data_IF_328452546942
#
_entry.id   IF_328452546942
#
_cell.length_a   1.000
_cell.length_b   1.000
_cell.length_c   1.000
_cell.angle_alpha   90.00
_cell.angle_beta   90.00
_cell.angle_gamma   90.00
#
_symmetry.space_group_name_H-M   'P 1'
#
loop_
_entity.id
_entity.type
_entity.pdbx_description
1 polymer ?
#
# COMPACT_ATOMS: atom_id res chain seq x y z
N UNK A 1 0.01 31.54 -3.39
CA UNK A 1 0.26 31.28 -1.89
C UNK A 1 -0.98 29.61 -1.68
N UNK A 2 -2.24 29.38 -2.53
CA UNK A 2 -3.26 28.73 -2.27
C UNK A 2 -2.48 27.49 -3.12
N UNK A 3 -1.73 27.55 -4.32
CA UNK A 3 -1.26 26.32 -5.08
C UNK A 3 0.32 25.44 -4.26
N UNK A 4 1.13 26.38 -3.67
CA UNK A 4 1.97 26.00 -3.03
C UNK A 4 1.50 24.45 -1.94
N UNK A 5 0.64 25.13 -0.92
CA UNK A 5 0.06 24.31 -0.12
C UNK A 5 -0.47 23.15 -0.76
N UNK A 6 -0.76 22.63 -2.12
CA UNK A 6 -1.40 21.41 -2.12
C UNK A 6 -0.15 20.78 -2.88
N UNK A 7 1.13 21.52 -3.48
CA UNK A 7 2.45 20.61 -4.05
C UNK A 7 3.16 20.57 -2.77
N UNK A 8 2.94 21.02 -1.35
CA UNK A 8 3.41 20.72 -0.54
C UNK A 8 3.29 19.36 0.08
N UNK A 9 1.88 18.91 0.11
CA UNK A 9 1.23 18.02 0.99
C UNK A 9 0.99 16.93 -0.67
N UNK A 10 1.41 17.24 -1.72
CA UNK A 10 1.80 15.94 -2.83
C UNK A 10 3.28 15.34 -2.05
N UNK A 11 3.89 16.27 -2.34
CA UNK A 11 5.57 16.02 -1.93
C UNK A 11 5.35 14.98 -0.46
N UNK A 12 4.74 15.31 0.82
CA UNK A 12 4.54 14.88 1.43
C UNK A 12 3.93 13.57 1.26
N UNK A 13 3.22 13.19 0.72
CA UNK A 13 2.59 12.19 0.55
C UNK A 13 3.57 10.99 -0.36
N UNK A 14 4.18 11.73 -1.31
CA UNK A 14 5.06 10.64 -1.94
C UNK A 14 6.31 10.41 -1.30
N UNK A 15 6.61 11.68 -0.54
CA UNK A 15 7.52 11.24 0.62
C UNK A 15 7.41 9.94 1.50
N UNK A 16 6.43 9.98 2.01
CA UNK A 16 5.73 9.05 3.01
C UNK A 16 5.57 7.91 2.12
N UNK A 17 4.88 7.45 0.97
CA UNK A 17 4.99 6.46 0.06
C UNK A 17 6.19 5.51 -0.34
N UNK A 18 7.39 6.78 -0.53
CA UNK A 18 8.75 6.30 -0.57
C UNK A 18 9.52 5.71 0.13
N UNK A 19 9.20 6.32 1.88
CA UNK A 19 9.52 5.38 3.04
C UNK A 19 8.96 3.86 3.42
N UNK A 20 8.25 3.53 2.60
CA UNK A 20 7.39 2.56 2.45
C UNK A 20 7.72 1.41 1.72
N UNK A 21 9.08 2.20 0.54
CA UNK A 21 9.19 1.25 -0.25
C UNK A 21 9.40 -0.33 -0.15
N UNK A 22 10.74 0.12 0.89
CA UNK A 22 11.24 -1.41 1.74
C UNK A 22 10.72 -2.00 2.37
N UNK A 23 9.23 -2.28 2.56
CA UNK A 23 8.00 -2.77 3.43
C UNK A 23 7.97 -4.09 2.79
N UNK A 24 7.94 -5.02 3.57
CA UNK A 24 7.66 -6.53 3.10
C UNK A 24 6.27 -6.85 3.10
N UNK A 25 5.69 -7.46 2.35
CA UNK A 25 4.29 -7.47 2.24
C UNK A 25 4.25 -9.54 3.19
N UNK A 26 3.74 -9.57 4.66
CA UNK A 26 3.22 -11.06 4.95
C UNK A 26 3.00 -11.31 3.73
N UNK A 27 3.48 -13.02 3.92
CA UNK A 27 3.00 -13.90 3.06
C UNK A 27 1.69 -14.31 3.67
N UNK A 28 0.29 -14.45 2.68
CA UNK A 28 -1.12 -15.02 3.46
C UNK A 28 -1.57 -13.73 3.39
N UNK A 29 -1.34 -12.51 3.29
CA UNK A 29 -2.32 -11.35 3.65
C UNK A 29 -3.58 -11.42 2.30
N UNK A 30 -4.74 -11.44 2.71
CA UNK A 30 -5.44 -11.17 1.50
C UNK A 30 -6.50 -10.05 1.66
N UNK A 31 -5.97 -9.27 0.51
CA UNK A 31 -6.15 -7.92 -0.48
C UNK A 31 -7.50 -8.15 -1.14
N UNK A 32 -8.22 -9.23 -1.23
CA UNK A 32 -9.52 -9.62 -1.79
C UNK A 32 -10.81 -8.50 -1.25
N UNK A 33 -11.09 -8.61 -0.04
CA UNK A 33 -11.71 -7.66 0.54
C UNK A 33 -11.72 -5.71 0.96
N UNK A 34 -10.57 -5.39 0.59
CA UNK A 34 -9.68 -4.44 1.09
C UNK A 34 -10.60 -3.08 0.16
N UNK A 35 -11.48 -2.38 0.91
CA UNK A 35 -12.08 -0.79 0.68
C UNK A 35 -11.12 -0.05 0.11
N UNK A 36 -11.98 0.28 -1.17
CA UNK A 36 -10.92 1.35 -1.95
C UNK A 36 -10.71 0.94 -3.03
N UNK A 37 -9.85 -0.34 -2.24
CA UNK A 37 -8.65 -0.87 -3.83
C UNK A 37 -10.01 -1.51 -5.41
N UNK A 38 -9.30 -1.49 -6.20
CA UNK A 38 -9.57 -1.90 -7.31
C UNK A 38 -10.19 -3.41 -7.22
N UNK A 39 -11.47 -3.98 -8.09
CA UNK A 39 -11.30 -5.64 -8.58
C UNK A 39 -10.01 -5.79 -9.52
N UNK A 40 -9.45 -4.96 -10.31
CA UNK A 40 -8.81 -5.13 -11.22
C UNK A 40 -6.98 -5.39 -10.47
N UNK A 41 -6.89 -4.52 -9.12
CA UNK A 41 -5.63 -4.57 -8.34
C UNK A 41 -5.76 -5.71 -7.67
N UNK A 42 -6.97 -5.99 -6.48
CA UNK A 42 -7.32 -7.04 -5.75
C UNK A 42 -7.20 -7.80 -6.89
N UNK A 43 -7.53 -8.50 -7.98
CA UNK A 43 -6.84 -9.85 -8.64
C UNK A 43 -5.65 -9.60 -8.70
N UNK A 44 -4.68 -8.52 -9.22
CA UNK A 44 -3.49 -8.83 -9.83
C UNK A 44 -2.60 -9.18 -8.53
N UNK A 45 -3.09 -8.25 -7.53
CA UNK A 45 -2.15 -8.77 -5.86
C UNK A 45 -2.47 -10.13 -5.79
N UNK A 46 -3.39 -10.31 -5.72
CA UNK A 46 -3.82 -12.10 -5.92
C UNK A 46 -3.21 -12.93 -6.78
N UNK A 47 -2.33 -12.71 -7.40
CA UNK A 47 -2.33 -13.18 -8.79
C UNK A 47 -0.50 -13.31 -9.08
N UNK A 48 -0.50 -11.93 -8.53
CA UNK A 48 1.30 -11.94 -8.49
C UNK A 48 1.64 -11.73 -7.29
N UNK A 49 1.06 -11.59 -6.22
CA UNK A 49 1.69 -11.69 -4.58
C UNK A 49 2.83 -11.47 -4.20
N UNK A 50 2.94 -9.91 -4.76
CA UNK A 50 4.48 -8.85 -4.65
C UNK A 50 4.85 -8.85 -3.52
N UNK A 51 6.18 -9.14 -2.98
CA UNK A 51 7.10 -9.50 -1.92
C UNK A 51 6.90 -8.41 -0.67
N UNK A 52 7.34 -7.03 -1.51
CA UNK A 52 7.62 -5.60 -1.24
C UNK A 52 6.46 -4.61 -1.93
N UNK A 53 5.94 -3.17 -1.33
CA UNK A 53 5.58 -2.37 -1.09
C UNK A 53 5.94 -2.00 -2.75
N UNK A 54 7.67 -1.31 -3.47
CA UNK A 54 8.42 -0.97 -3.66
C UNK A 54 7.76 -2.74 -5.42
N UNK A 55 7.70 -3.67 -5.05
CA UNK A 55 7.19 -4.77 -6.31
C UNK A 55 5.87 -4.21 -6.40
N UNK A 56 4.70 -4.04 -5.69
CA UNK A 56 3.38 -3.96 -5.94
C UNK A 56 3.36 -2.23 -6.51
N UNK A 57 4.10 -1.54 -6.33
CA UNK A 57 4.19 -0.20 -7.09
C UNK A 57 4.97 -0.41 -8.45
N UNK A 58 5.37 -1.33 -9.00
CA UNK A 58 5.73 -1.71 -10.38
C UNK A 58 4.88 -2.45 -10.96
N UNK A 59 3.20 -2.48 -10.22
CA UNK A 59 2.46 -3.13 -10.79
C UNK A 59 1.43 -2.46 -11.98
N UNK A 60 1.19 -2.69 -13.26
CA UNK A 60 0.59 -2.05 -13.83
C UNK A 60 -0.70 -1.78 -13.61
N UNK A 61 -0.91 -0.26 -13.59
CA UNK A 61 -2.44 0.47 -13.05
C UNK A 61 -2.39 0.34 -11.56
N UNK A 62 -1.09 0.55 -10.95
CA UNK A 62 -1.04 1.02 -9.49
C UNK A 62 -1.23 2.56 -9.08
N UNK A 63 -1.80 3.13 -8.69
CA UNK A 63 -1.68 4.66 -8.43
C UNK A 63 -1.15 4.71 -7.32
N UNK A 64 -0.97 6.33 -6.44
CA UNK A 64 -0.67 6.31 -5.43
C UNK A 64 -1.79 6.29 -4.01
N UNK A 65 -2.94 6.54 -4.45
CA UNK A 65 -4.12 6.20 -3.98
C UNK A 65 -3.70 4.54 -3.15
N UNK A 66 -3.86 3.73 -4.31
CA UNK A 66 -4.43 2.34 -4.09
C UNK A 66 -2.74 1.80 -3.22
N UNK A 67 -1.79 2.54 -3.58
CA UNK A 67 -0.68 1.76 -2.63
C UNK A 67 -0.60 2.73 -1.57
N UNK A 68 -1.08 3.55 -0.93
CA UNK A 68 -1.10 3.86 0.07
C UNK A 68 -2.76 2.84 0.58
N UNK A 69 -3.53 2.25 0.40
CA UNK A 69 -4.64 1.50 0.87
C UNK A 69 -4.32 -0.09 1.38
N UNK A 70 -2.67 -0.50 0.28
CA UNK A 70 -2.21 -1.90 0.72
C UNK A 70 -1.06 -1.24 1.37
N UNK A 71 -0.13 -0.18 1.80
CA UNK A 71 0.13 -0.21 3.02
C UNK A 71 -0.19 0.23 4.24
N UNK A 72 -1.48 0.71 4.45
CA UNK A 72 -2.29 0.71 5.54
C UNK A 72 -2.87 -0.84 5.43
N UNK A 73 -3.47 -1.38 4.81
CA UNK A 73 -3.77 -3.00 5.19
C UNK A 73 -2.67 -3.62 5.81
N UNK A 74 -1.32 -3.74 5.08
CA UNK A 74 -0.66 -4.69 5.60
C UNK A 74 0.35 -3.60 7.02
N UNK A 75 -0.04 -2.47 7.51
CA UNK A 75 0.08 -1.94 8.62
C UNK A 75 -0.38 -2.57 9.55
N UNK A 76 -1.82 -2.41 9.64
CA UNK A 76 -3.19 -3.14 10.31
C UNK A 76 -2.77 -4.59 10.44
N UNK A 77 -2.39 -5.50 9.37
CA UNK A 77 -1.96 -7.06 9.58
C UNK A 77 -0.48 -7.15 10.45
N UNK A 78 0.12 -6.64 10.38
CA UNK A 78 1.60 -6.45 10.88
C UNK A 78 1.10 -6.52 12.44
N UNK A 79 0.47 -5.85 12.96
CA UNK A 79 -0.09 -5.17 14.04
C UNK A 79 -0.68 -5.74 14.86
N UNK A 80 -2.02 -6.64 14.16
CA UNK A 80 -2.77 -7.92 14.28
C UNK A 80 -1.53 -8.56 14.71
N UNK A 81 -0.99 -9.49 14.33
CA UNK A 81 0.27 -10.44 14.04
C UNK A 81 0.81 -10.04 15.69
N UNK A 82 1.11 -8.87 15.95
CA UNK A 82 1.87 -8.51 16.84
C UNK A 82 0.86 -8.50 18.34
N UNK A 83 -0.43 -8.45 18.42
CA UNK A 83 -1.18 -8.60 19.30
C UNK A 83 -1.49 -9.80 19.44
N UNK A 84 -1.30 -10.51 18.42
CA UNK A 84 -1.64 -12.39 18.76
C UNK A 84 -0.53 -13.25 19.41
N UNK A 85 0.82 -12.42 19.88
CA UNK A 85 1.81 -13.23 19.95
C UNK A 85 2.19 -12.62 22.03
N UNK A 86 1.43 -11.61 22.46
CA UNK A 86 0.94 -10.89 23.71
C UNK A 86 0.57 -11.89 24.36
#
# INVERSE_FOLDING_TARGET
ARYSVYLDRQQADVAQIRHEESRLIPEGIDFSDVPGLSNELKQKMKTRQPRSIADAQRMEGMTPAALAIIVAHVRNAELAARRSVA
#
